data_IF_691622106596
#
_entry.id   IF_691622106596
#
_cell.length_a   1.000
_cell.length_b   1.000
_cell.length_c   1.000
_cell.angle_alpha   90.00
_cell.angle_beta   90.00
_cell.angle_gamma   90.00
#
_symmetry.space_group_name_H-M   'P 1'
#
loop_
_entity.id
_entity.type
_entity.pdbx_description
1 polymer ?
#
# COMPACT_ATOMS: atom_id res chain seq x y z
N UNK A 1 -83.89 -7.89 78.27
CA UNK A 1 -82.40 -7.36 78.54
C UNK A 1 -81.28 -7.23 77.82
N UNK A 2 -81.82 -6.27 76.60
CA UNK A 2 -80.09 -5.26 77.06
C UNK A 2 -79.25 -6.19 76.89
N UNK A 3 -78.68 -6.06 75.24
CA UNK A 3 -77.86 -4.93 74.80
C UNK A 3 -76.16 -4.69 75.24
N UNK A 4 -74.91 -5.36 74.56
CA UNK A 4 -73.88 -3.84 73.92
C UNK A 4 -73.13 -4.81 73.48
N UNK A 5 -73.28 -4.90 71.94
CA UNK A 5 -71.82 -4.76 70.89
C UNK A 5 -70.52 -4.05 72.28
N UNK A 6 -69.82 -4.30 72.66
CA UNK A 6 -68.65 -3.09 72.98
C UNK A 6 -67.07 -4.06 71.65
N UNK A 7 -67.39 -2.96 70.68
CA UNK A 7 -66.19 -2.71 69.78
C UNK A 7 -64.93 -2.86 71.04
N UNK A 8 -63.86 -3.58 70.09
CA UNK A 8 -62.47 -4.01 70.45
C UNK A 8 -61.80 -2.23 69.82
N UNK A 9 -61.58 -1.84 70.99
CA UNK A 9 -61.02 0.29 71.15
C UNK A 9 -59.89 0.02 72.22
N UNK A 10 -59.43 -1.19 72.45
CA UNK A 10 -58.33 -0.89 73.10
C UNK A 10 -56.76 -1.26 72.53
N UNK A 11 -56.89 -1.61 70.93
CA UNK A 11 -55.47 -1.73 70.72
C UNK A 11 -54.71 -1.09 69.56
N UNK A 12 -55.68 0.15 69.40
CA UNK A 12 -55.10 1.66 69.03
C UNK A 12 -54.50 2.47 69.80
N UNK A 13 -54.91 2.57 71.18
CA UNK A 13 -54.16 3.06 72.43
C UNK A 13 -52.82 2.76 72.33
N UNK A 14 -52.92 1.41 73.01
CA UNK A 14 -51.00 0.78 73.17
C UNK A 14 -50.22 1.24 72.18
N UNK A 15 -50.62 1.03 70.71
CA UNK A 15 -49.75 1.48 69.76
C UNK A 15 -49.06 3.20 69.55
N UNK A 16 -50.10 3.78 69.85
CA UNK A 16 -49.92 5.21 69.86
C UNK A 16 -49.83 5.87 71.05
N UNK A 17 -49.49 4.93 72.17
CA UNK A 17 -48.50 5.53 73.16
C UNK A 17 -47.14 4.65 73.33
N UNK A 18 -46.95 3.69 72.65
CA UNK A 18 -45.71 3.02 72.53
C UNK A 18 -44.54 4.31 71.66
N UNK A 19 -45.76 4.49 70.62
CA UNK A 19 -45.16 5.74 69.14
C UNK A 19 -45.00 6.75 70.25
N UNK A 20 -45.81 7.46 70.98
CA UNK A 20 -45.30 8.78 71.80
C UNK A 20 -43.92 8.06 72.37
N UNK A 21 -43.74 6.91 72.89
CA UNK A 21 -42.84 6.27 73.80
C UNK A 21 -41.82 6.62 72.98
N UNK A 22 -41.69 5.98 71.59
CA UNK A 22 -40.23 6.07 70.92
C UNK A 22 -39.82 7.27 69.99
N UNK A 23 -41.13 8.40 69.93
CA UNK A 23 -41.09 9.35 69.55
C UNK A 23 -40.65 10.62 70.95
N UNK A 24 -40.45 10.08 71.92
CA UNK A 24 -40.00 10.74 73.31
C UNK A 24 -38.67 11.20 73.25
N UNK A 25 -38.30 12.18 73.61
CA UNK A 25 -36.79 12.99 73.40
C UNK A 25 -35.68 12.29 74.26
N UNK A 26 -36.18 11.43 75.28
CA UNK A 26 -35.70 10.93 76.10
C UNK A 26 -34.80 9.56 75.88
N UNK A 27 -36.11 8.73 74.79
CA UNK A 27 -35.65 7.80 74.13
C UNK A 27 -34.92 8.20 72.87
N UNK A 28 -35.11 9.09 72.33
CA UNK A 28 -34.08 9.19 70.91
C UNK A 28 -32.93 10.01 71.33
N UNK A 29 -32.50 10.66 72.65
CA UNK A 29 -30.91 11.04 73.36
C UNK A 29 -30.45 9.56 73.42
N UNK A 30 -31.61 8.73 74.06
CA UNK A 30 -30.35 7.15 74.84
C UNK A 30 -30.41 6.51 73.44
N UNK A 31 -31.08 6.68 72.11
CA UNK A 31 -30.72 6.00 71.03
C UNK A 31 -29.39 6.41 70.23
N UNK A 32 -29.57 7.81 70.25
CA UNK A 32 -28.72 8.66 70.11
C UNK A 32 -27.12 8.55 70.59
N UNK A 33 -27.52 8.45 72.06
CA UNK A 33 -26.11 7.82 72.64
C UNK A 33 -25.46 6.57 72.13
N UNK A 34 -26.29 5.70 72.01
CA UNK A 34 -25.77 3.99 71.49
C UNK A 34 -25.60 4.11 70.11
N UNK A 35 -26.12 4.94 69.51
CA UNK A 35 -25.73 4.75 67.89
C UNK A 35 -24.38 5.74 67.92
N UNK A 36 -24.35 6.64 68.73
CA UNK A 36 -23.08 7.53 68.54
C UNK A 36 -21.61 6.56 69.00
N UNK A 37 -22.39 6.15 70.15
CA UNK A 37 -20.55 4.42 70.92
C UNK A 37 -20.57 3.87 70.09
N UNK A 38 -22.14 3.15 69.21
CA UNK A 38 -21.20 2.54 68.18
C UNK A 38 -20.62 2.24 67.22
N UNK A 39 -20.93 4.23 66.66
CA UNK A 39 -20.49 4.31 65.41
C UNK A 39 -18.57 4.92 66.39
N UNK A 40 -18.41 5.24 66.98
CA UNK A 40 -17.57 5.55 67.85
C UNK A 40 -16.54 4.66 68.11
N UNK A 41 -17.12 3.33 67.91
CA UNK A 41 -15.86 2.05 68.13
C UNK A 41 -15.76 2.01 66.78
N UNK A 42 -13.97 1.44 67.05
CA UNK A 42 -13.36 1.49 65.91
C UNK A 42 -12.88 0.17 65.51
N UNK A 43 -13.86 -0.65 66.04
CA UNK A 43 -13.98 -2.20 65.37
C UNK A 43 -15.43 -2.17 64.39
N UNK A 44 -16.41 -0.65 64.14
CA UNK A 44 -17.37 -0.73 63.19
C UNK A 44 -16.32 0.49 62.28
N UNK A 45 -15.45 0.94 62.44
CA UNK A 45 -14.85 1.99 61.12
C UNK A 45 -13.81 0.64 60.61
N UNK A 46 -13.15 -0.02 61.13
CA UNK A 46 -12.53 -1.17 60.56
C UNK A 46 -13.28 -2.33 59.45
N UNK A 47 -14.74 -2.63 60.15
CA UNK A 47 -15.77 -3.51 59.42
C UNK A 47 -15.86 -2.45 58.33
N UNK A 48 -16.37 -1.54 58.19
CA UNK A 48 -16.72 -0.32 57.15
C UNK A 48 -15.47 -0.69 55.51
N UNK A 49 -14.00 0.30 56.41
CA UNK A 49 -12.72 -0.28 56.05
C UNK A 49 -12.82 -1.33 55.19
N UNK A 50 -12.62 -2.48 55.66
CA UNK A 50 -12.85 -4.15 55.04
C UNK A 50 -14.12 -3.79 53.97
N UNK A 51 -15.41 -3.68 54.47
CA UNK A 51 -16.19 -3.76 53.59
C UNK A 51 -15.88 -3.14 51.67
N UNK A 52 -15.61 -1.66 52.14
CA UNK A 52 -15.82 -1.13 51.19
C UNK A 52 -14.19 -1.26 50.15
N UNK A 53 -12.91 -1.82 51.10
CA UNK A 53 -11.79 -2.51 50.31
C UNK A 53 -12.16 -4.11 49.57
N UNK A 54 -12.75 -4.74 49.92
CA UNK A 54 -13.00 -5.74 49.69
C UNK A 54 -14.30 -5.34 48.32
N UNK A 55 -15.11 -4.68 48.05
CA UNK A 55 -15.89 -3.94 46.99
C UNK A 55 -14.92 -3.40 45.95
N UNK A 56 -14.07 -2.79 46.53
CA UNK A 56 -13.27 -2.13 45.38
C UNK A 56 -12.02 -2.94 44.51
N UNK A 57 -11.82 -4.43 45.42
CA UNK A 57 -10.91 -4.86 45.10
C UNK A 57 -11.69 -5.82 43.85
N UNK A 58 -12.74 -5.96 44.46
CA UNK A 58 -13.50 -7.27 43.64
C UNK A 58 -13.83 -6.48 42.31
N UNK A 59 -13.97 -4.88 42.35
CA UNK A 59 -14.44 -4.19 41.32
C UNK A 59 -12.91 -3.97 40.21
N UNK A 60 -11.77 -3.63 40.91
CA UNK A 60 -10.71 -3.57 40.81
C UNK A 60 -10.00 -4.88 40.06
N UNK A 61 -9.89 -5.96 40.35
CA UNK A 61 -9.28 -7.40 39.89
C UNK A 61 -9.87 -7.31 38.03
N UNK A 62 -11.25 -7.07 37.85
CA UNK A 62 -10.85 -7.91 36.25
C UNK A 62 -10.64 -6.71 35.67
N UNK A 63 -10.43 -5.60 36.07
CA UNK A 63 -9.81 -4.44 35.24
C UNK A 63 -7.97 -4.51 35.41
N UNK A 64 -7.81 -4.89 36.14
CA UNK A 64 -6.16 -5.38 35.95
C UNK A 64 -5.71 -6.37 35.52
N UNK A 65 -6.69 -7.45 35.33
CA UNK A 65 -6.20 -8.94 34.62
C UNK A 65 -6.42 -8.25 33.27
N UNK A 66 -7.11 -7.46 32.67
CA UNK A 66 -7.55 -7.00 31.48
C UNK A 66 -6.18 -6.19 31.67
N UNK A 67 -6.36 -5.55 32.14
CA UNK A 67 -4.53 -4.26 32.06
C UNK A 67 -3.29 -5.00 31.62
N UNK A 68 -2.83 -6.45 32.37
CA UNK A 68 -2.02 -7.52 32.03
C UNK A 68 -2.00 -7.95 30.77
N UNK A 69 -3.63 -7.80 30.14
CA UNK A 69 -3.89 -8.59 28.75
C UNK A 69 -3.49 -7.54 27.87
N UNK A 70 -3.86 -6.79 28.45
CA UNK A 70 -3.22 -5.42 27.12
C UNK A 70 -2.01 -4.70 27.26
N UNK A 71 -1.31 -5.23 28.24
CA UNK A 71 0.12 -4.40 28.25
C UNK A 71 0.95 -5.85 27.25
N UNK A 72 0.50 -6.93 26.96
CA UNK A 72 1.16 -8.07 26.45
C UNK A 72 1.14 -7.54 24.60
N UNK A 73 0.16 -6.79 24.32
CA UNK A 73 0.01 -6.55 23.24
C UNK A 73 1.08 -5.21 22.24
N UNK A 74 1.28 -4.41 23.74
CA UNK A 74 2.61 -3.82 23.47
C UNK A 74 4.25 -3.76 22.61
N UNK A 75 4.29 -4.64 23.18
CA UNK A 75 6.01 -5.31 22.33
C UNK A 75 5.70 -6.30 21.42
N UNK A 76 4.50 -6.82 20.75
CA UNK A 76 3.60 -7.09 19.52
C UNK A 76 3.47 -5.99 18.26
N UNK A 77 3.15 -4.90 18.95
CA UNK A 77 2.70 -3.59 18.18
C UNK A 77 4.59 -3.16 17.61
N UNK A 78 5.12 -2.88 18.80
CA UNK A 78 6.19 -2.87 18.74
C UNK A 78 7.11 -3.41 17.22
N UNK A 79 6.93 -4.84 17.33
CA UNK A 79 7.83 -5.68 16.58
C UNK A 79 7.26 -5.99 15.35
N UNK A 80 6.17 -5.33 15.08
CA UNK A 80 4.98 -5.50 13.88
C UNK A 80 5.87 -4.20 13.24
N UNK A 81 5.75 -3.27 13.90
CA UNK A 81 6.50 -1.61 13.83
C UNK A 81 7.86 -1.56 12.73
N UNK A 82 8.71 -2.17 13.37
CA UNK A 82 10.26 -3.14 13.23
C UNK A 82 10.25 -3.58 12.01
N UNK A 83 9.72 -4.49 12.07
CA UNK A 83 9.06 -5.37 10.53
C UNK A 83 9.13 -4.42 9.58
N UNK A 84 7.85 -3.86 9.74
CA UNK A 84 7.45 -2.41 8.59
C UNK A 84 8.73 -1.99 8.15
N UNK A 85 9.55 -1.24 9.48
CA UNK A 85 10.56 -0.43 8.72
C UNK A 85 11.58 -1.45 7.72
N UNK A 86 11.57 -2.21 8.45
CA UNK A 86 12.78 -3.29 7.40
C UNK A 86 12.17 -3.70 6.55
N UNK A 87 10.32 -3.63 5.75
CA UNK A 87 9.95 -4.18 4.67
C UNK A 87 10.14 -3.24 3.90
N UNK A 88 9.84 -2.24 4.16
CA UNK A 88 10.06 -0.48 3.47
C UNK A 88 11.55 -0.42 3.46
N UNK A 89 12.29 -0.24 4.22
CA UNK A 89 13.37 -0.12 3.64
C UNK A 89 13.94 -1.55 2.72
N UNK A 90 13.76 -2.47 2.36
CA UNK A 90 14.39 -3.40 1.40
C UNK A 90 13.44 -3.24 0.50
N UNK A 91 11.89 -2.68 0.18
CA UNK A 91 11.11 -2.51 -0.75
C UNK A 91 11.97 -1.26 -1.48
N UNK A 92 12.08 -0.25 -1.23
CA UNK A 92 12.95 0.60 -1.58
C UNK A 92 14.15 0.91 -2.35
N UNK A 93 14.94 -0.34 -1.26
CA UNK A 93 16.61 -1.23 -2.01
C UNK A 93 16.18 -1.34 -3.71
N UNK A 94 15.02 -2.51 -3.18
CA UNK A 94 14.87 -3.34 -4.31
C UNK A 94 14.16 -2.38 -5.96
N UNK A 95 13.54 -1.29 -5.46
CA UNK A 95 12.91 -0.32 -6.17
C UNK A 95 13.88 0.08 -6.51
N UNK A 96 14.76 0.48 -6.65
CA UNK A 96 16.05 1.31 -6.85
C UNK A 96 17.06 0.05 -7.89
N UNK A 97 17.36 -0.96 -7.30
CA UNK A 97 18.00 -1.62 -7.92
C UNK A 97 17.12 -2.31 -9.30
N UNK A 98 15.86 -2.55 -9.29
CA UNK A 98 14.93 -2.75 -10.35
C UNK A 98 15.23 -1.31 -11.40
N UNK A 99 14.96 -0.40 -11.12
CA UNK A 99 15.41 1.09 -11.61
C UNK A 99 16.74 0.89 -12.64
N UNK A 100 17.71 0.67 -11.74
CA UNK A 100 19.47 0.64 -11.99
C UNK A 100 19.02 -0.75 -13.02
N UNK A 101 18.42 -1.55 -13.33
CA UNK A 101 18.68 -2.42 -13.81
C UNK A 101 17.86 -2.03 -15.28
N UNK A 102 16.76 -1.62 -15.10
CA UNK A 102 16.34 -1.50 -16.49
C UNK A 102 16.35 -0.39 -17.14
N UNK A 103 17.51 0.95 -16.40
CA UNK A 103 18.12 1.54 -17.09
C UNK A 103 19.37 0.96 -17.98
N UNK A 104 20.44 0.14 -17.08
CA UNK A 104 21.10 -0.67 -17.52
C UNK A 104 20.96 -1.64 -18.85
N UNK A 105 19.78 -2.32 -19.09
CA UNK A 105 19.33 -3.10 -20.26
C UNK A 105 19.15 -1.93 -21.15
N UNK A 106 18.49 -1.32 -21.08
CA UNK A 106 17.69 0.10 -21.61
C UNK A 106 19.14 0.90 -22.92
N UNK A 107 20.10 0.93 -21.55
CA UNK A 107 21.59 1.29 -22.71
C UNK A 107 22.22 0.27 -23.44
N UNK A 108 22.37 -1.14 -22.68
CA UNK A 108 22.79 -1.88 -23.88
C UNK A 108 21.93 -2.29 -25.38
N UNK A 109 20.60 -2.35 -24.85
CA UNK A 109 20.10 -2.02 -26.02
C UNK A 109 20.15 -1.16 -27.01
N UNK A 110 19.91 0.39 -26.63
CA UNK A 110 20.57 1.16 -27.39
C UNK A 110 21.97 1.45 -28.00
N UNK A 111 22.65 0.50 -27.10
CA UNK A 111 24.62 0.20 -27.89
C UNK A 111 24.34 -0.87 -28.60
N UNK A 112 23.30 -1.79 -28.35
CA UNK A 112 23.48 -3.18 -29.55
C UNK A 112 22.42 -2.39 -30.56
N UNK A 113 21.88 -1.34 -30.78
CA UNK A 113 20.86 -1.57 -31.97
C UNK A 113 21.10 0.07 -32.48
N UNK A 114 22.22 0.56 -32.02
CA UNK A 114 23.18 1.82 -32.66
C UNK A 114 23.47 2.00 -34.16
N UNK A 115 23.65 0.38 -34.96
CA UNK A 115 24.41 0.88 -36.11
C UNK A 115 23.12 0.11 -36.75
N UNK A 116 21.63 -0.23 -36.41
CA UNK A 116 20.36 -0.96 -36.59
C UNK A 116 19.73 0.27 -37.67
N UNK A 117 19.68 -0.23 -38.57
CA UNK A 117 18.32 0.59 -39.41
C UNK A 117 16.50 -0.51 -39.79
N UNK A 118 15.62 0.08 -39.88
CA UNK A 118 14.20 -0.86 -40.80
C UNK A 118 14.21 -0.32 -41.69
N UNK A 119 13.88 -1.32 -42.92
CA UNK A 119 13.14 -0.20 -43.99
C UNK A 119 12.08 -0.84 -44.23
N UNK A 120 10.72 -0.12 -44.63
CA UNK A 120 9.47 -0.61 -44.68
C UNK A 120 8.86 -0.05 -45.97
N UNK A 121 8.66 -1.62 -46.77
CA UNK A 121 7.85 -0.96 -48.07
C UNK A 121 8.70 -1.14 -49.38
N UNK A 122 9.70 -2.42 -49.05
CA UNK A 122 10.61 -2.68 -49.93
C UNK A 122 9.80 -4.04 -50.22
N UNK A 123 9.19 -4.61 -51.36
CA UNK A 123 8.70 -5.85 -52.20
C UNK A 123 9.26 -7.13 -51.97
N UNK A 124 8.70 -8.26 -51.30
CA UNK A 124 9.57 -9.23 -50.90
C UNK A 124 9.90 -10.08 -52.10
N UNK A 125 10.67 -10.62 -52.57
CA UNK A 125 10.94 -11.42 -53.94
C UNK A 125 11.22 -13.03 -53.30
N UNK A 126 11.14 -13.72 -54.12
CA UNK A 126 11.60 -15.64 -53.94
C UNK A 126 13.28 -15.20 -53.83
N UNK A 127 14.05 -15.93 -52.97
CA UNK A 127 15.21 -15.79 -52.97
C UNK A 127 16.10 -14.19 -53.09
N UNK A 128 15.90 -13.57 -52.61
CA UNK A 128 16.48 -12.20 -52.36
C UNK A 128 17.89 -12.12 -51.62
N UNK A 129 18.75 -11.43 -51.89
CA UNK A 129 19.57 -11.29 -51.13
C UNK A 129 19.39 -9.39 -50.88
N UNK A 130 18.88 -9.22 -49.44
CA UNK A 130 18.53 -8.43 -48.44
C UNK A 130 19.69 -6.83 -48.69
N UNK A 131 21.07 -7.47 -49.02
CA UNK A 131 21.53 -7.05 -48.83
C UNK A 131 22.10 -5.68 -50.30
N UNK A 132 22.37 -6.55 -51.45
CA UNK A 132 21.61 -5.84 -52.39
C UNK A 132 20.72 -4.83 -53.23
N UNK A 133 19.26 -5.83 -52.17
CA UNK A 133 18.30 -4.54 -52.28
C UNK A 133 18.55 -3.72 -51.97
N UNK A 134 18.60 -3.36 -50.95
CA UNK A 134 19.18 -2.15 -49.45
C UNK A 134 20.46 -1.31 -50.53
N UNK A 135 21.58 -2.09 -51.07
CA UNK A 135 22.46 -0.90 -51.88
C UNK A 135 22.12 -0.29 -53.33
N UNK A 136 21.37 -0.89 -53.93
CA UNK A 136 19.94 -0.96 -54.87
C UNK A 136 19.21 0.72 -54.03
N UNK A 137 18.48 0.14 -53.59
CA UNK A 137 17.68 1.14 -52.78
C UNK A 137 18.23 2.23 -52.38
N UNK A 138 19.29 2.23 -51.95
CA UNK A 138 20.03 3.54 -51.49
C UNK A 138 20.25 4.11 -52.17
N UNK A 139 20.79 3.61 -53.60
CA UNK A 139 21.32 4.36 -55.18
C UNK A 139 20.38 5.04 -55.95
N UNK A 140 19.03 3.93 -56.16
CA UNK A 140 18.29 4.37 -56.51
C UNK A 140 16.85 5.49 -56.28
N UNK A 141 17.13 5.38 -54.90
CA UNK A 141 15.69 5.99 -54.23
C UNK A 141 16.41 7.30 -53.08
N UNK A 142 17.49 6.87 -52.50
CA UNK A 142 18.23 8.16 -51.62
C UNK A 142 19.31 9.08 -52.63
N UNK A 143 19.50 7.87 -53.71
CA UNK A 143 20.65 8.88 -54.29
C UNK A 143 21.69 8.83 -53.69
N UNK A 144 22.44 7.71 -52.72
CA UNK A 144 23.42 7.36 -51.87
C UNK A 144 24.05 6.46 -52.44
N UNK A 145 25.60 6.05 -52.40
CA UNK A 145 26.46 5.18 -52.91
C UNK A 145 26.80 4.26 -51.81
N UNK A 146 26.12 3.44 -51.25
CA UNK A 146 26.58 3.02 -49.87
C UNK A 146 26.78 1.46 -50.12
N UNK A 147 28.41 1.10 -50.41
CA UNK A 147 29.16 -0.77 -50.60
C UNK A 147 28.49 -0.77 -49.92
N UNK A 148 28.35 -2.84 -50.75
CA UNK A 148 27.74 -3.39 -49.40
C UNK A 148 28.44 -4.16 -48.66
N UNK A 149 29.93 -3.83 -48.27
CA UNK A 149 30.69 -4.03 -47.38
C UNK A 149 30.64 -3.50 -46.32
N UNK A 150 29.78 -2.29 -46.38
CA UNK A 150 29.49 -1.27 -45.50
C UNK A 150 28.04 -1.88 -44.52
N UNK A 151 27.59 -3.49 -44.95
CA UNK A 151 26.77 -3.66 -44.58
C UNK A 151 27.15 -4.96 -43.81
N UNK A 152 26.85 -4.96 -42.42
CA UNK A 152 27.21 -5.86 -41.61
C UNK A 152 26.32 -7.62 -42.21
N UNK A 153 24.69 -7.45 -41.92
CA UNK A 153 23.81 -8.12 -42.11
C UNK A 153 22.55 -7.51 -42.26
N UNK A 154 22.36 -7.86 -43.02
CA UNK A 154 20.61 -7.47 -43.98
C UNK A 154 19.69 -8.55 -43.73
N UNK A 155 18.45 -8.81 -43.54
CA UNK A 155 17.64 -9.79 -43.59
C UNK A 155 16.34 -9.23 -43.01
N UNK A 156 15.34 -10.15 -43.55
CA UNK A 156 13.53 -9.77 -42.97
C UNK A 156 13.47 -10.05 -41.37
N UNK A 157 12.38 -9.38 -41.39
CA UNK A 157 12.45 -9.72 -39.95
C UNK A 157 10.76 -9.56 -39.99
N UNK A 158 10.08 -10.36 -38.76
CA UNK A 158 8.18 -10.26 -39.01
C UNK A 158 8.02 -12.21 -39.48
N UNK A 159 6.83 -12.33 -39.14
CA UNK A 159 5.97 -13.35 -39.76
C UNK A 159 5.73 -13.08 -40.96
N UNK A 160 5.85 -13.78 -41.81
CA UNK A 160 5.09 -13.58 -43.51
C UNK A 160 3.41 -13.37 -43.32
N UNK A 161 2.59 -12.54 -44.06
CA UNK A 161 1.66 -12.42 -43.62
C UNK A 161 1.08 -11.54 -45.14
N UNK A 162 -0.30 -11.85 -46.02
CA UNK A 162 -0.84 -11.75 -47.12
C UNK A 162 -1.20 -10.31 -46.61
N UNK A 163 -0.85 -9.66 -47.84
CA UNK A 163 -1.21 -8.21 -47.93
C UNK A 163 0.19 -7.21 -46.91
N UNK A 164 1.10 -7.51 -46.79
CA UNK A 164 2.26 -7.02 -46.01
C UNK A 164 3.46 -7.32 -45.67
N UNK A 165 4.34 -6.83 -46.17
CA UNK A 165 5.53 -6.62 -46.53
C UNK A 165 6.37 -6.63 -45.31
N UNK A 166 7.54 -7.42 -45.30
CA UNK A 166 8.20 -7.87 -43.87
C UNK A 166 9.39 -6.56 -43.79
N UNK A 167 9.50 -6.48 -42.95
CA UNK A 167 10.55 -5.40 -42.74
C UNK A 167 12.15 -5.80 -43.17
N UNK A 168 12.76 -5.30 -43.57
CA UNK A 168 14.52 -5.29 -43.80
C UNK A 168 15.16 -4.41 -42.74
N UNK A 169 15.61 -5.37 -41.60
CA UNK A 169 16.54 -5.25 -40.92
C UNK A 169 17.77 -5.43 -41.15
N UNK A 170 18.74 -3.67 -41.11
CA UNK A 170 19.97 -3.60 -41.70
C UNK A 170 20.83 -3.36 -40.33
N UNK A 171 22.16 -4.01 -40.02
CA UNK A 171 23.21 -3.22 -39.70
C UNK A 171 24.30 -2.58 -40.28
N UNK A 172 24.48 -2.22 -40.15
CA UNK A 172 25.50 -1.28 -40.56
C UNK A 172 27.00 -1.76 -39.78
N UNK A 173 28.12 -1.47 -40.33
CA UNK A 173 29.59 -1.88 -39.80
C UNK A 173 30.08 -0.61 -39.32
N UNK A 174 29.42 0.90 -39.97
CA UNK A 174 30.43 1.72 -39.09
C UNK A 174 28.82 2.84 -39.28
N UNK A 175 28.89 4.33 -38.41
CA UNK A 175 27.88 4.88 -37.88
C UNK A 175 27.69 5.99 -38.65
N UNK A 176 28.57 6.33 -39.63
CA UNK A 176 28.87 7.53 -40.65
C UNK A 176 28.36 6.80 -41.93
N UNK A 177 28.36 5.63 -42.42
CA UNK A 177 27.21 5.16 -43.48
C UNK A 177 25.81 4.97 -43.09
N UNK A 178 25.42 4.38 -41.53
CA UNK A 178 24.11 4.56 -40.78
C UNK A 178 23.37 6.52 -41.67
N UNK A 179 24.72 7.30 -40.75
CA UNK A 179 24.38 8.81 -40.47
C UNK A 179 23.74 8.82 -42.16
N UNK A 180 24.59 8.70 -43.51
CA UNK A 180 24.31 9.22 -44.60
C UNK A 180 22.84 8.84 -44.84
N UNK A 181 22.18 7.75 -44.85
CA UNK A 181 20.83 6.76 -44.80
C UNK A 181 20.21 7.78 -43.89
N UNK A 182 20.11 8.18 -42.67
CA UNK A 182 19.34 8.61 -42.15
C UNK A 182 19.16 10.27 -42.43
N UNK A 183 20.54 11.16 -42.60
CA UNK A 183 20.08 12.60 -43.17
C UNK A 183 19.30 12.54 -44.57
N UNK A 184 19.60 11.55 -45.59
CA UNK A 184 19.17 11.62 -46.48
C UNK A 184 17.81 11.01 -46.84
N UNK A 185 17.34 10.89 -45.33
CA UNK A 185 15.65 10.18 -45.44
C UNK A 185 14.95 10.87 -45.38
N UNK A 186 15.39 12.51 -44.28
CA UNK A 186 14.50 13.68 -44.35
C UNK A 186 14.02 14.11 -45.33
N UNK A 187 14.91 13.87 -46.88
CA UNK A 187 14.63 14.42 -47.87
C UNK A 187 13.28 13.98 -48.80
N UNK A 188 13.21 12.60 -48.28
CA UNK A 188 12.34 11.76 -49.26
C UNK A 188 10.85 11.36 -48.45
N UNK A 189 9.63 11.65 -49.60
CA UNK A 189 8.52 11.51 -48.68
C UNK A 189 7.92 9.79 -49.41
N UNK A 190 8.11 9.10 -50.06
CA UNK A 190 7.44 7.90 -50.28
C UNK A 190 7.62 7.00 -49.75
N UNK A 191 8.61 6.50 -48.73
CA UNK A 191 9.13 5.12 -47.72
C UNK A 191 9.71 5.56 -46.47
N UNK A 192 9.36 4.93 -45.47
CA UNK A 192 9.41 4.78 -44.09
C UNK A 192 10.90 3.82 -43.45
N UNK A 193 11.77 4.67 -43.66
CA UNK A 193 12.74 4.35 -43.12
C UNK A 193 12.69 4.70 -41.25
N UNK A 194 12.57 3.25 -40.62
CA UNK A 194 12.20 3.80 -39.39
C UNK A 194 13.48 3.44 -38.09
N UNK A 195 13.85 4.58 -37.26
CA UNK A 195 14.58 4.59 -36.25
C UNK A 195 14.38 3.21 -35.33
N UNK A 196 15.08 2.19 -35.47
CA UNK A 196 14.62 1.28 -33.87
C UNK A 196 15.14 1.85 -32.62
N UNK A 197 14.51 3.23 -32.34
CA UNK A 197 14.74 3.82 -30.75
C UNK A 197 13.45 3.75 -30.03
N UNK A 198 12.64 3.17 -30.40
CA UNK A 198 11.15 3.02 -29.93
C UNK A 198 11.09 1.68 -28.93
N UNK A 199 11.94 1.90 -28.00
CA UNK A 199 11.35 0.86 -26.58
C UNK A 199 11.17 1.92 -25.23
N UNK A 200 11.89 3.11 -25.35
CA UNK A 200 11.71 3.56 -23.78
C UNK A 200 10.75 5.38 -24.61
N UNK A 201 9.51 5.54 -23.69
CA UNK A 201 8.62 6.51 -23.99
C UNK A 201 9.57 7.98 -23.76
N UNK A 202 10.74 8.09 -22.98
CA UNK A 202 11.63 9.59 -23.17
C UNK A 202 12.03 9.42 -24.65
N UNK A 203 12.82 8.69 -25.34
CA UNK A 203 13.77 8.92 -26.50
C UNK A 203 12.43 9.39 -27.59
N UNK A 204 11.10 9.07 -27.78
CA UNK A 204 10.44 9.63 -28.62
C UNK A 204 10.55 11.11 -28.88
N UNK A 205 10.45 11.91 -28.20
CA UNK A 205 10.36 13.22 -27.83
C UNK A 205 11.57 13.94 -28.72
N UNK A 206 12.78 12.86 -28.53
CA UNK A 206 13.84 14.07 -29.65
C UNK A 206 13.89 13.16 -30.81
N UNK A 207 13.31 12.37 -31.00
CA UNK A 207 13.96 12.06 -32.32
C UNK A 207 12.40 12.97 -33.46
N UNK A 208 11.63 13.83 -33.08
CA UNK A 208 10.52 14.32 -33.49
C UNK A 208 10.86 15.82 -33.71
N UNK A 209 12.26 16.36 -32.75
CA UNK A 209 12.72 18.06 -32.80
C UNK A 209 14.00 17.56 -33.99
N UNK A 210 14.15 16.82 -34.57
CA UNK A 210 15.76 16.42 -35.53
C UNK A 210 14.85 16.03 -36.84
#
# INVERSE_FOLDING_TARGET
MQRVTKSNQSSGSINDELRGYFESESFMDIMRRVVSNMVAEESFELALKKGVDAAVASAVEPFNKKLAEFEQYVPRETDLEKKINDLESRLSAAQEEAKLAINKANDNEQYSRKYNLRFIGIEEKKDENCTELIVAFCKEKLGIVVPANAIDRAHRVGKKSEGKTRTILVKFMNYNSKLMVCIQKKTFKGFRVLYQCEIVQSCSQICEQY
#
